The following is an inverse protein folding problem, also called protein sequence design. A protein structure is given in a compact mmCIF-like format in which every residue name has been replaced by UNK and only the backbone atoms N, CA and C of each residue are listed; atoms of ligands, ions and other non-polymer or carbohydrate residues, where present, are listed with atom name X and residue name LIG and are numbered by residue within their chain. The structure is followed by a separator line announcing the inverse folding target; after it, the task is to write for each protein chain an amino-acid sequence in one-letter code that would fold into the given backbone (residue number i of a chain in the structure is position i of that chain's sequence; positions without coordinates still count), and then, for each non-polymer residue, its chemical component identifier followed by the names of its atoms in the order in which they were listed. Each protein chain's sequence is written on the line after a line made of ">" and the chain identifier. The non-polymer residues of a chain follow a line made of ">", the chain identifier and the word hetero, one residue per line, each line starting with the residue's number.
data_IF_337183131992
#
_entry.id   IF_337183131992
#
_cell.length_a   1.000
_cell.length_b   1.000
_cell.length_c   1.000
_cell.angle_alpha   90.00
_cell.angle_beta   90.00
_cell.angle_gamma   90.00
#
_symmetry.space_group_name_H-M   'P 1'
#
loop_
_entity.id
_entity.type
_entity.pdbx_description
1 polymer ?
#
# COMPACT_ATOMS: atom_id res chain seq x y z
N UNK A 1 10.66 59.67 5.77
CA UNK A 1 11.89 60.18 6.08
C UNK A 1 12.00 61.00 4.85
N UNK A 2 13.39 62.05 5.10
CA UNK A 2 13.29 63.17 4.01
C UNK A 2 13.96 62.99 3.01
N UNK A 3 13.60 63.11 1.66
CA UNK A 3 14.92 63.18 0.72
C UNK A 3 15.93 64.15 0.62
N UNK A 4 17.54 63.69 0.94
CA UNK A 4 18.29 64.65 1.08
C UNK A 4 18.26 65.11 -0.27
N UNK A 5 18.38 66.01 -1.06
CA UNK A 5 19.00 66.91 -2.23
C UNK A 5 20.64 67.41 -1.87
N UNK A 6 21.04 66.94 -3.34
CA UNK A 6 22.11 67.91 -3.28
C UNK A 6 22.61 68.46 -4.62
N UNK A 7 23.24 69.50 -4.54
CA UNK A 7 24.03 70.07 -5.71
C UNK A 7 25.54 70.35 -5.53
N UNK A 8 25.81 70.27 -7.27
CA UNK A 8 27.36 70.70 -7.23
C UNK A 8 27.44 71.74 -6.67
N UNK A 9 29.02 72.26 -5.92
CA UNK A 9 29.34 73.53 -5.98
C UNK A 9 28.74 74.81 -5.13
N UNK A 10 27.70 73.83 -4.29
CA UNK A 10 26.92 75.49 -3.66
C UNK A 10 27.99 76.00 -2.90
N UNK A 11 28.49 77.28 -3.28
CA UNK A 11 28.91 78.08 -2.08
C UNK A 11 28.38 79.44 -2.20
N UNK A 12 28.11 79.72 -1.37
CA UNK A 12 28.15 81.30 -0.65
C UNK A 12 28.56 81.97 0.21
N UNK A 13 28.40 83.58 0.13
CA UNK A 13 28.62 84.21 1.37
C UNK A 13 27.56 84.84 2.10
N UNK A 14 27.36 84.63 3.56
CA UNK A 14 25.90 85.36 3.91
C UNK A 14 26.53 86.59 4.13
N UNK A 15 24.31 87.52 3.43
CA UNK A 15 24.57 88.79 3.36
C UNK A 15 24.05 89.44 4.08
N UNK A 16 23.40 88.80 5.10
CA UNK A 16 22.81 89.39 6.43
C UNK A 16 23.44 89.03 7.99
N UNK A 17 23.97 89.31 8.91
CA UNK A 17 24.39 88.82 9.80
C UNK A 17 22.92 88.05 10.83
N UNK A 18 23.34 86.89 11.14
CA UNK A 18 22.38 85.78 12.05
C UNK A 18 22.91 85.84 13.28
N UNK A 19 21.65 85.17 14.05
CA UNK A 19 22.10 84.92 15.53
C UNK A 19 21.18 83.65 15.76
N UNK A 20 21.57 82.89 16.75
CA UNK A 20 20.68 81.48 16.55
C UNK A 20 19.04 81.51 16.81
N UNK A 21 18.48 82.49 17.28
CA UNK A 21 17.23 82.42 16.77
C UNK A 21 16.67 82.84 15.43
N UNK A 22 17.49 83.18 14.27
CA UNK A 22 17.10 83.37 13.37
C UNK A 22 16.65 82.10 12.43
N UNK A 23 15.95 81.32 11.77
CA UNK A 23 15.51 80.60 11.06
C UNK A 23 15.44 80.92 9.62
N UNK A 24 15.43 82.13 8.72
CA UNK A 24 15.60 82.78 7.75
C UNK A 24 17.40 82.86 7.57
N UNK A 25 18.16 82.60 6.59
CA UNK A 25 19.64 83.08 6.55
C UNK A 25 19.42 83.92 4.75
N UNK A 26 20.04 84.53 4.75
CA UNK A 26 20.74 85.19 3.49
C UNK A 26 21.57 85.33 3.08
N UNK A 27 21.45 84.09 1.47
CA UNK A 27 23.26 83.90 1.02
C UNK A 27 22.90 85.54 -0.05
N UNK A 28 24.15 85.88 -0.54
CA UNK A 28 24.60 86.89 -1.48
C UNK A 28 23.82 86.63 -2.88
N UNK A 29 23.20 88.24 -3.12
CA UNK A 29 22.29 88.42 -4.36
C UNK A 29 22.70 87.01 -5.41
N UNK A 30 21.84 86.61 -5.94
CA UNK A 30 22.16 85.60 -7.31
C UNK A 30 22.54 84.04 -6.89
N UNK A 31 23.59 84.10 -5.19
CA UNK A 31 24.08 83.07 -5.25
C UNK A 31 23.22 81.66 -4.68
N UNK A 32 22.16 81.97 -4.34
CA UNK A 32 20.82 81.24 -3.81
C UNK A 32 20.62 80.44 -4.71
N UNK A 33 20.68 80.40 -6.07
CA UNK A 33 20.62 79.70 -7.37
C UNK A 33 20.92 78.31 -7.00
N UNK A 34 22.41 78.58 -6.90
CA UNK A 34 23.00 77.46 -6.79
C UNK A 34 23.20 76.58 -5.76
N UNK A 35 22.40 76.77 -4.48
CA UNK A 35 21.82 75.78 -3.49
C UNK A 35 20.61 75.07 -4.33
N UNK A 36 20.21 73.74 -3.83
CA UNK A 36 18.91 73.26 -3.70
C UNK A 36 17.68 73.77 -2.97
N UNK A 37 16.64 73.52 -4.12
CA UNK A 37 14.95 74.55 -3.46
C UNK A 37 14.72 73.37 -2.81
N UNK A 38 14.50 72.96 -1.65
CA UNK A 38 13.84 71.81 -0.90
C UNK A 38 12.66 72.02 -0.54
N UNK A 39 11.82 71.33 -1.03
CA UNK A 39 10.24 71.66 -0.31
C UNK A 39 9.83 70.23 0.22
N UNK A 40 8.95 69.85 1.66
CA UNK A 40 8.61 69.31 2.48
C UNK A 40 8.39 68.28 1.37
N UNK A 41 8.53 66.75 1.99
CA UNK A 41 10.07 66.57 2.91
C UNK A 41 11.39 65.87 2.65
N UNK A 42 11.71 67.00 1.09
CA UNK A 42 13.15 67.18 0.85
C UNK A 42 13.88 68.13 2.09
N UNK A 43 15.03 68.12 1.99
CA UNK A 43 15.85 68.80 2.91
C UNK A 43 17.36 68.73 2.15
N UNK A 44 18.00 69.51 2.46
CA UNK A 44 19.16 70.03 1.80
C UNK A 44 19.86 70.65 3.61
N UNK A 45 21.38 69.91 3.64
CA UNK A 45 22.05 70.07 4.44
C UNK A 45 23.22 71.34 3.92
N UNK A 46 23.29 72.42 5.03
CA UNK A 46 24.61 73.28 4.68
C UNK A 46 25.01 73.39 5.88
N UNK A 47 26.36 73.73 5.47
CA UNK A 47 27.09 74.57 6.46
C UNK A 47 28.08 75.93 6.28
N UNK A 48 27.67 76.28 7.58
CA UNK A 48 28.44 77.52 7.72
C UNK A 48 29.42 77.44 8.43
N UNK A 49 30.50 77.77 7.77
CA UNK A 49 32.06 78.31 8.43
C UNK A 49 32.32 80.18 8.97
N UNK A 50 33.06 80.19 9.20
CA UNK A 50 33.73 81.28 9.54
C UNK A 50 35.23 81.49 9.34
N UNK A 51 35.81 82.43 9.53
CA UNK A 51 37.42 82.60 9.68
C UNK A 51 38.22 82.58 10.89
N UNK A 52 37.47 82.24 11.73
CA UNK A 52 37.44 81.80 12.99
C UNK A 52 37.49 80.31 13.27
N UNK A 53 37.30 79.33 12.50
CA UNK A 53 36.98 78.18 12.50
C UNK A 53 35.44 77.71 13.26
N UNK A 54 34.04 78.43 13.62
CA UNK A 54 33.43 78.08 13.99
C UNK A 54 32.17 77.55 13.16
N UNK A 55 31.59 76.47 13.16
CA UNK A 55 30.80 75.43 12.13
C UNK A 55 29.67 75.35 12.88
N UNK A 56 28.48 75.50 11.44
CA UNK A 56 27.08 75.04 11.97
C UNK A 56 26.55 74.34 11.10
N UNK A 57 25.91 73.27 10.85
CA UNK A 57 24.99 72.49 10.42
C UNK A 57 23.89 72.56 10.13
N UNK A 58 22.95 73.04 8.92
CA UNK A 58 22.04 73.75 9.05
C UNK A 58 21.02 72.76 7.72
N UNK A 59 19.89 72.73 7.98
CA UNK A 59 18.81 71.85 7.46
C UNK A 59 18.35 72.96 6.70
N UNK A 60 18.47 73.68 5.90
CA UNK A 60 17.76 74.00 4.37
C UNK A 60 15.60 73.47 4.27
N UNK A 61 15.38 73.76 4.96
CA UNK A 61 13.44 73.29 4.14
C UNK A 61 12.57 74.19 3.11
N UNK A 62 13.33 75.02 2.87
CA UNK A 62 13.17 76.24 1.90
C UNK A 62 14.48 76.86 1.03
N UNK A 63 14.19 77.65 -0.03
CA UNK A 63 14.75 78.64 -0.79
C UNK A 63 14.06 79.57 -1.30
N UNK A 64 13.62 80.65 -1.10
CA UNK A 64 13.17 81.76 -1.77
C UNK A 64 14.16 82.93 -2.41
N UNK A 65 14.84 82.66 -3.64
CA UNK A 65 15.66 83.17 -4.30
C UNK A 65 17.17 83.22 -3.42
N UNK A 66 17.80 83.92 -3.17
CA UNK A 66 18.79 84.21 -2.12
C UNK A 66 18.57 83.86 -0.45
N UNK A 67 17.36 83.89 0.40
CA UNK A 67 16.32 83.24 1.38
C UNK A 67 16.73 81.95 1.49
N UNK A 68 17.23 81.11 2.47
CA UNK A 68 17.18 79.91 2.47
C UNK A 68 16.49 79.78 4.13
N UNK A 69 15.59 79.34 4.03
CA UNK A 69 14.77 78.85 5.41
C UNK A 69 15.65 77.84 6.03
N UNK A 70 15.72 77.65 6.99
CA UNK A 70 16.53 76.64 7.64
C UNK A 70 15.84 76.46 9.44
N UNK A 71 16.57 74.99 9.40
CA UNK A 71 16.46 74.68 11.25
C UNK A 71 17.76 74.90 11.67
N UNK A 72 17.96 75.54 12.71
CA UNK A 72 19.26 75.42 12.96
C UNK A 72 20.07 74.39 13.62
N UNK A 73 21.92 74.18 14.05
CA UNK A 73 21.83 72.85 14.77
C UNK A 73 21.93 71.51 14.97
N UNK A 74 21.98 71.15 13.45
CA UNK A 74 21.88 70.39 13.23
C UNK A 74 23.09 69.03 13.04
N UNK A 75 23.36 67.68 13.24
CA UNK A 75 24.09 66.95 13.57
C UNK A 75 25.20 67.11 14.85
N UNK A 76 24.62 67.27 15.55
CA UNK A 76 24.86 67.81 16.85
C UNK A 76 25.58 69.34 16.68
N UNK A 77 25.76 70.24 16.21
CA UNK A 77 26.01 71.24 15.68
C UNK A 77 25.19 72.28 16.68
N UNK A 78 25.76 73.19 17.32
CA UNK A 78 25.07 74.08 18.05
C UNK A 78 24.82 75.47 17.54
N UNK A 79 23.52 76.13 17.36
CA UNK A 79 23.07 77.25 16.83
C UNK A 79 24.43 78.64 17.39
N UNK A 80 24.91 78.81 16.73
CA UNK A 80 25.81 80.25 16.82
C UNK A 80 25.38 81.44 15.87
N UNK A 81 25.69 82.68 16.55
CA UNK A 81 26.23 83.94 15.38
C UNK A 81 27.07 83.83 14.62
N UNK A 82 26.83 84.47 13.03
CA UNK A 82 27.75 84.53 11.61
C UNK A 82 27.35 85.88 11.49
N UNK A 83 28.43 86.44 10.96
CA UNK A 83 28.65 87.98 10.57
C UNK A 83 28.56 87.60 8.78
N UNK A 84 27.66 88.77 8.23
CA UNK A 84 27.52 89.21 6.88
C UNK A 84 29.14 88.89 5.89
N UNK A 85 29.43 88.67 4.95
CA UNK A 85 30.42 88.82 4.43
C UNK A 85 32.05 88.04 5.11
N UNK A 86 31.56 87.33 6.33
CA UNK A 86 32.92 86.70 6.13
C UNK A 86 32.04 85.04 6.43
N UNK A 87 30.95 84.93 6.67
CA UNK A 87 30.41 83.17 7.04
C UNK A 87 30.68 83.06 5.73
N UNK A 88 31.16 82.07 4.81
CA UNK A 88 30.31 81.00 3.92
C UNK A 88 29.20 79.71 4.40
N UNK A 89 28.72 79.64 3.30
CA UNK A 89 27.27 78.79 3.19
C UNK A 89 27.90 77.74 2.37
N UNK A 90 27.94 77.03 2.55
CA UNK A 90 28.06 75.93 1.49
C UNK A 90 27.65 74.53 1.78
N UNK A 91 27.16 73.64 0.58
CA UNK A 91 27.35 71.90 0.26
C UNK A 91 28.32 71.54 0.16
N UNK A 92 29.26 70.97 0.90
CA UNK A 92 30.43 70.59 0.73
C UNK A 92 30.79 69.11 0.10
N UNK A 93 29.57 68.44 -0.46
CA UNK A 93 29.58 67.45 -0.70
C UNK A 93 29.14 67.44 -2.54
N UNK A 94 29.71 66.74 -3.48
CA UNK A 94 29.23 66.16 -4.70
C UNK A 94 27.70 65.50 -5.17
N UNK A 95 26.96 66.12 -6.10
CA UNK A 95 25.50 65.98 -5.85
C UNK A 95 26.15 63.93 -6.55
N UNK A 96 26.80 63.95 -7.64
CA UNK A 96 27.07 62.63 -8.29
C UNK A 96 27.64 61.83 -7.51
N UNK A 97 28.80 62.58 -6.70
CA UNK A 97 29.35 61.45 -5.59
C UNK A 97 28.30 60.69 -4.73
N UNK A 98 27.19 61.41 -4.65
CA UNK A 98 26.00 60.18 -3.40
C UNK A 98 25.09 59.74 -4.00
N UNK A 99 24.75 60.32 -5.49
CA UNK A 99 23.89 59.28 -6.23
C UNK A 99 23.90 57.84 -6.84
N UNK A 100 25.57 58.09 -6.66
CA UNK A 100 25.65 56.70 -7.08
C UNK A 100 25.87 55.51 -6.20
N UNK A 101 25.43 56.33 -4.38
CA UNK A 101 25.37 55.46 -3.01
C UNK A 101 23.96 54.74 -3.25
N UNK A 102 24.08 53.81 -3.23
CA UNK A 102 22.58 53.07 -2.94
C UNK A 102 22.11 53.38 -1.03
N UNK A 103 21.17 54.62 -1.00
CA UNK A 103 21.06 54.99 0.13
C UNK A 103 20.20 53.75 1.00
N UNK A 104 21.04 53.06 1.35
CA UNK A 104 21.16 52.21 2.56
C UNK A 104 20.76 52.49 3.62
N UNK A 105 20.03 52.42 4.52
CA UNK A 105 19.78 52.79 5.63
C UNK A 105 20.01 50.77 6.13
N UNK A 106 20.79 50.68 6.61
CA UNK A 106 21.24 48.99 7.47
C UNK A 106 20.06 49.06 8.14
N UNK A 107 19.05 49.31 7.94
CA UNK A 107 17.71 48.94 8.77
C UNK A 107 16.79 47.37 8.24
N UNK A 108 15.67 47.17 9.14
CA UNK A 108 15.34 46.20 8.39
C UNK A 108 14.23 46.44 7.07
N UNK A 109 14.46 45.70 5.75
CA UNK A 109 14.12 45.57 4.85
C UNK A 109 12.55 44.91 5.55
N UNK A 110 11.97 46.16 5.91
CA UNK A 110 10.44 45.69 6.07
C UNK A 110 9.63 45.61 4.58
N UNK A 111 9.09 44.78 4.65
CA UNK A 111 8.15 44.09 2.77
C UNK A 111 8.89 43.10 2.30
N UNK A 112 8.26 42.98 0.96
CA UNK A 112 9.05 41.70 -0.24
C UNK A 112 10.02 42.24 -0.88
N UNK A 113 10.89 41.49 -0.94
CA UNK A 113 11.79 42.48 -1.76
C UNK A 113 11.91 41.65 -3.22
N UNK A 114 11.58 42.21 -4.27
CA UNK A 114 11.25 41.65 -5.63
C UNK A 114 12.43 41.82 -6.31
N UNK A 115 13.07 40.54 -6.36
CA UNK A 115 14.27 39.98 -7.53
C UNK A 115 13.70 39.80 -8.95
N UNK A 116 12.92 40.08 -9.54
CA UNK A 116 12.65 39.78 -10.64
C UNK A 116 13.29 38.80 -11.19
N UNK A 117 14.32 38.67 -12.12
CA UNK A 117 14.99 37.42 -12.82
C UNK A 117 16.58 37.63 -12.13
N UNK A 118 16.81 38.21 -11.12
CA UNK A 118 18.06 38.06 -10.44
C UNK A 118 17.50 36.84 -9.45
N UNK A 119 19.13 36.52 -8.76
CA UNK A 119 19.27 35.33 -8.21
C UNK A 119 20.31 35.80 -6.84
N UNK A 120 19.43 35.75 -5.75
CA UNK A 120 20.23 35.69 -4.27
C UNK A 120 21.36 34.67 -4.52
N UNK A 121 22.06 34.92 -5.16
CA UNK A 121 24.02 33.94 -4.66
C UNK A 121 24.59 33.95 -3.37
N UNK A 122 24.85 32.55 -2.89
CA UNK A 122 25.73 32.67 -1.62
C UNK A 122 24.90 32.96 -0.42
N UNK A 123 23.10 32.78 -0.36
CA UNK A 123 22.04 33.49 1.11
C UNK A 123 22.44 32.61 1.86
N UNK A 124 22.71 33.67 3.08
CA UNK A 124 23.05 32.91 4.45
C UNK A 124 21.25 33.39 5.02
N UNK A 125 20.25 32.34 4.55
CA UNK A 125 19.15 33.07 4.92
C UNK A 125 19.26 31.82 6.40
N UNK A 126 18.74 33.18 7.82
CA UNK A 126 18.85 32.35 8.94
C UNK A 126 16.79 32.91 9.76
N UNK A 127 16.83 32.02 10.70
CA UNK A 127 15.72 32.19 11.00
C UNK A 127 14.55 31.29 10.10
N UNK A 128 13.16 31.66 10.37
CA UNK A 128 12.06 30.99 9.66
C UNK A 128 12.02 31.46 8.07
N UNK A 129 12.39 30.92 7.37
CA UNK A 129 12.54 30.90 5.62
C UNK A 129 11.31 30.63 5.40
N UNK A 130 10.14 31.20 4.52
CA UNK A 130 9.08 30.45 3.77
C UNK A 130 9.40 30.39 2.43
N UNK A 131 9.83 29.05 1.55
CA UNK A 131 10.25 29.64 0.26
C UNK A 131 8.59 29.35 -0.34
N UNK A 132 7.87 29.90 -1.02
CA UNK A 132 6.11 29.83 -1.68
C UNK A 132 6.45 29.65 -3.01
N UNK A 133 6.10 28.31 -3.90
CA UNK A 133 6.16 27.26 -4.97
C UNK A 133 7.73 27.43 -5.60
N UNK A 134 8.67 27.74 -4.45
CA UNK A 134 10.02 27.23 -5.46
C UNK A 134 10.25 25.64 -5.46
N UNK A 135 11.33 25.46 -5.92
CA UNK A 135 11.72 24.06 -5.33
C UNK A 135 13.74 24.39 -5.25
N UNK A 136 13.82 23.21 -4.61
CA UNK A 136 14.80 22.65 -3.74
C UNK A 136 15.76 21.48 -4.59
N UNK A 137 17.12 22.58 -5.45
CA UNK A 137 17.77 21.51 -6.15
C UNK A 137 19.14 21.65 -5.89
N UNK A 138 19.55 20.57 -5.73
CA UNK A 138 20.81 19.45 -6.29
C UNK A 138 21.76 20.03 -4.38
N UNK A 139 20.64 20.84 -3.29
CA UNK A 139 21.49 21.17 -1.88
C UNK A 139 21.65 19.45 -1.37
N UNK A 140 22.95 19.02 -0.87
CA UNK A 140 22.27 17.41 -0.28
C UNK A 140 22.16 17.84 1.46
N UNK A 141 20.48 17.13 1.94
CA UNK A 141 20.45 17.47 2.99
C UNK A 141 20.86 16.48 3.92
N UNK A 142 22.12 16.37 4.17
CA UNK A 142 22.76 15.41 4.52
C UNK A 142 22.99 15.78 6.56
N UNK A 143 21.66 14.71 7.44
CA UNK A 143 21.37 14.16 8.41
C UNK A 143 22.17 13.20 8.58
N UNK A 144 22.93 12.70 10.05
CA UNK A 144 23.07 11.67 10.46
C UNK A 144 21.52 10.66 10.26
N UNK A 145 21.80 9.24 10.00
CA UNK A 145 20.46 8.72 10.66
C UNK A 145 19.59 9.00 11.41
N UNK A 146 18.37 9.30 11.36
CA UNK A 146 17.33 9.44 12.20
C UNK A 146 17.26 11.05 13.08
N UNK A 147 18.22 11.64 12.38
CA UNK A 147 17.86 13.43 12.98
C UNK A 147 16.85 14.07 12.60
N UNK A 148 15.79 14.42 13.33
CA UNK A 148 14.53 14.90 12.79
C UNK A 148 14.73 16.83 12.38
N UNK A 149 15.93 16.82 12.82
CA UNK A 149 16.40 18.34 12.61
C UNK A 149 16.98 18.73 11.51
N UNK A 150 17.23 17.85 10.26
CA UNK A 150 17.59 17.92 9.09
C UNK A 150 16.06 17.18 8.38
N UNK A 151 14.97 17.13 8.67
CA UNK A 151 14.31 16.66 7.11
C UNK A 151 13.58 18.06 6.31
N UNK A 152 13.49 17.34 5.42
CA UNK A 152 12.16 18.27 4.74
C UNK A 152 10.50 18.03 5.32
N UNK A 153 10.01 18.42 6.17
CA UNK A 153 9.04 18.49 6.98
C UNK A 153 7.88 18.52 6.02
N UNK A 154 7.13 17.47 5.52
CA UNK A 154 5.69 18.07 4.57
C UNK A 154 4.60 18.29 5.41
N UNK A 155 4.08 19.49 5.46
CA UNK A 155 2.97 19.89 6.80
C UNK A 155 2.06 18.95 6.48
N UNK A 156 1.99 17.84 7.93
CA UNK A 156 0.44 17.15 8.18
C UNK A 156 -0.76 17.49 7.90
N UNK A 157 -1.19 19.18 7.00
CA UNK A 157 -2.55 19.30 6.66
C UNK A 157 -2.86 17.94 6.13
N UNK A 158 -3.97 17.80 6.81
CA UNK A 158 -5.14 16.88 6.82
C UNK A 158 -4.89 16.26 4.95
N UNK A 159 -4.44 15.18 5.01
CA UNK A 159 -4.66 14.58 3.34
C UNK A 159 -3.80 15.04 2.35
N UNK A 160 -2.61 16.17 2.57
CA UNK A 160 -1.84 16.45 1.55
C UNK A 160 -0.22 15.58 1.45
N UNK A 161 -0.30 14.64 1.01
CA UNK A 161 1.44 14.10 1.16
C UNK A 161 1.76 14.14 -0.16
N UNK A 162 3.60 13.58 0.28
CA UNK A 162 4.38 14.20 -0.61
C UNK A 162 4.15 13.07 -1.78
N UNK A 163 4.31 13.47 -3.28
CA UNK A 163 4.13 12.50 -4.43
C UNK A 163 5.08 12.83 -5.15
N UNK A 164 5.31 11.20 -5.48
CA UNK A 164 6.67 11.25 -6.54
C UNK A 164 6.00 11.02 -7.97
N UNK A 165 5.90 11.54 -9.14
CA UNK A 165 4.69 11.71 -9.93
C UNK A 165 3.58 12.30 -10.01
N UNK A 166 3.28 12.42 -9.48
CA UNK A 166 1.97 12.80 -8.48
C UNK A 166 1.33 11.29 -8.15
N UNK A 167 1.63 10.70 -7.55
CA UNK A 167 1.24 9.37 -6.47
C UNK A 167 2.07 9.66 -5.05
N UNK A 168 0.97 9.30 -4.33
CA UNK A 168 1.55 9.45 -3.06
C UNK A 168 2.83 9.03 -2.20
N UNK A 169 3.47 8.69 -1.46
CA UNK A 169 4.97 8.23 -1.49
C UNK A 169 4.55 7.43 -0.01
N UNK A 170 4.12 6.42 -0.15
CA UNK A 170 4.27 5.64 1.40
C UNK A 170 4.84 5.84 2.39
N UNK A 171 4.91 5.91 3.74
CA UNK A 171 5.75 5.59 4.66
C UNK A 171 5.17 5.10 5.89
N UNK A 172 5.94 4.56 6.78
CA UNK A 172 5.81 3.38 7.97
C UNK A 172 5.04 3.80 8.83
N UNK A 173 4.14 5.44 8.98
CA UNK A 173 2.83 5.33 9.97
C UNK A 173 1.80 4.93 8.51
N UNK A 174 1.89 4.70 7.60
CA UNK A 174 0.97 4.50 6.79
C UNK A 174 0.47 3.32 6.98
N UNK A 175 -1.40 2.98 7.29
CA UNK A 175 -2.00 1.61 7.64
C UNK A 175 -1.89 1.14 6.32
N UNK A 176 -0.74 0.20 5.68
CA UNK A 176 -0.52 -0.75 4.93
C UNK A 176 -1.95 -1.38 4.50
N UNK A 177 -2.80 -1.65 5.37
CA UNK A 177 -4.28 -2.27 5.21
C UNK A 177 -5.43 -1.63 4.60
N UNK A 178 -5.30 -0.35 4.91
CA UNK A 178 -6.18 0.20 4.38
C UNK A 178 -6.15 0.66 2.53
N UNK A 179 -5.04 0.79 2.46
CA UNK A 179 -4.07 0.53 1.20
C UNK A 179 -4.47 -0.36 0.57
N UNK A 180 -4.11 -1.60 1.26
CA UNK A 180 -4.33 -3.08 0.54
C UNK A 180 -6.35 -3.82 1.19
N UNK A 181 -6.80 -3.22 1.20
CA UNK A 181 -8.61 -3.26 1.58
C UNK A 181 -9.20 -2.51 0.43
N UNK A 182 -8.26 -2.09 -1.36
CA UNK A 182 -9.03 -1.59 -2.50
C UNK A 182 -8.45 -3.26 -2.58
N UNK A 183 -10.40 -3.87 -3.34
CA UNK A 183 -9.23 -4.92 -4.20
C UNK A 183 -8.34 -5.07 -4.72
N UNK A 184 -7.60 -5.44 -4.61
CA UNK A 184 -5.81 -5.77 -5.18
C UNK A 184 -5.17 -6.74 -5.15
N UNK A 185 -4.66 -7.52 -5.65
CA UNK A 185 -3.44 -8.48 -5.85
C UNK A 185 -2.01 -8.14 -5.21
N UNK A 186 -1.77 -8.78 -4.43
CA UNK A 186 -0.54 -7.88 -3.56
C UNK A 186 0.37 -8.53 -4.86
N UNK A 187 1.22 -8.44 -5.94
CA UNK A 187 1.68 -8.78 -7.01
C UNK A 187 3.47 -8.55 -6.77
N UNK A 188 4.35 -9.78 -6.46
CA UNK A 188 5.69 -9.40 -6.21
C UNK A 188 6.43 -9.82 -7.48
N UNK A 189 6.11 -8.39 -8.45
CA UNK A 189 6.85 -8.85 -9.61
C UNK A 189 8.25 -8.41 -9.71
N UNK A 190 9.39 -8.32 -8.80
CA UNK A 190 10.48 -8.80 -8.55
C UNK A 190 11.14 -10.05 -8.27
N UNK A 191 12.27 -10.67 -9.13
CA UNK A 191 12.68 -11.94 -8.63
C UNK A 191 13.46 -12.09 -7.05
N UNK A 192 13.63 -10.63 -6.61
CA UNK A 192 14.26 -10.99 -5.86
C UNK A 192 13.46 -10.88 -4.01
N UNK A 193 11.93 -10.10 -4.11
CA UNK A 193 10.92 -9.92 -3.56
C UNK A 193 10.17 -11.23 -3.02
N UNK A 194 10.16 -12.09 -1.96
CA UNK A 194 9.70 -13.14 -1.13
C UNK A 194 9.19 -13.28 0.26
N UNK A 195 8.58 -13.87 0.35
CA UNK A 195 7.86 -14.16 1.67
C UNK A 195 8.79 -14.64 2.61
N UNK A 196 9.65 -14.63 3.86
CA UNK A 196 10.24 -15.40 4.60
C UNK A 196 9.30 -15.18 5.64
N UNK A 197 9.19 -17.02 5.50
CA UNK A 197 8.36 -17.15 6.90
C UNK A 197 9.35 -18.04 7.77
N UNK A 198 10.02 -17.26 9.24
CA UNK A 198 10.64 -18.09 10.30
C UNK A 198 9.57 -19.07 11.19
N UNK A 199 10.63 -20.19 11.47
CA UNK A 199 10.32 -21.46 12.10
C UNK A 199 9.18 -20.88 13.20
N UNK A 200 8.14 -21.33 12.94
CA UNK A 200 7.02 -21.06 14.20
C UNK A 200 6.22 -20.08 13.56
N UNK A 201 6.43 -19.33 12.57
CA UNK A 201 5.49 -18.53 12.15
C UNK A 201 4.49 -19.30 11.01
N UNK A 202 3.63 -18.01 10.66
CA UNK A 202 2.58 -19.09 9.58
C UNK A 202 1.73 -17.71 8.50
N UNK A 203 2.05 -18.19 7.66
CA UNK A 203 0.99 -17.32 6.31
C UNK A 203 -0.81 -18.18 6.60
N UNK A 204 -1.34 -16.92 6.89
CA UNK A 204 -2.26 -17.46 7.06
C UNK A 204 -3.91 -17.09 6.20
N UNK A 205 -4.56 -17.88 5.72
CA UNK A 205 -6.63 -17.02 5.68
C UNK A 205 -6.91 -17.79 6.49
N UNK A 206 -8.19 -16.88 7.30
CA UNK A 206 -8.80 -16.89 8.51
C UNK A 206 -10.36 -16.69 8.23
N UNK A 207 -11.46 -17.29 8.80
CA UNK A 207 -12.27 -16.45 9.34
C UNK A 207 -12.60 -15.28 10.29
N UNK A 208 -13.24 -14.65 10.90
CA UNK A 208 -13.33 -13.38 11.62
C UNK A 208 -13.01 -14.34 13.22
N UNK A 209 -13.81 -15.32 13.41
CA UNK A 209 -13.53 -15.45 14.51
C UNK A 209 -12.04 -16.49 15.05
N UNK A 210 -11.33 -16.66 13.58
CA UNK A 210 -9.71 -17.15 14.39
C UNK A 210 -10.06 -18.69 14.29
N UNK A 211 -11.14 -19.56 14.49
CA UNK A 211 -11.71 -20.93 14.86
C UNK A 211 -11.57 -21.77 13.60
N UNK A 212 -11.65 -21.33 12.40
CA UNK A 212 -11.32 -21.86 10.96
C UNK A 212 -10.52 -21.47 10.03
N UNK A 213 -9.41 -22.11 9.65
CA UNK A 213 -8.14 -21.61 8.55
C UNK A 213 -7.31 -22.28 7.84
N UNK A 214 -7.19 -22.03 6.54
CA UNK A 214 -5.83 -22.61 5.59
C UNK A 214 -4.45 -21.86 6.06
N UNK A 215 -3.42 -22.73 6.48
CA UNK A 215 -2.21 -22.05 7.30
C UNK A 215 -1.41 -22.76 6.05
N UNK A 216 -0.20 -22.35 6.03
CA UNK A 216 0.89 -22.51 5.49
C UNK A 216 2.07 -22.23 6.53
N UNK A 217 2.81 -23.11 6.73
CA UNK A 217 4.09 -22.98 7.75
C UNK A 217 5.25 -23.86 7.77
N UNK A 218 6.39 -23.45 8.05
CA UNK A 218 7.63 -23.92 8.08
C UNK A 218 8.00 -24.34 9.09
N UNK A 219 8.80 -25.57 9.61
CA UNK A 219 8.99 -25.88 10.84
C UNK A 219 10.63 -25.91 11.12
N UNK A 220 11.21 -25.45 9.45
CA UNK A 220 13.05 -25.71 9.38
C UNK A 220 13.26 -26.69 8.18
N UNK A 221 12.42 -27.67 8.49
CA UNK A 221 12.51 -29.11 7.94
C UNK A 221 12.09 -28.97 6.21
N UNK A 222 10.48 -29.17 6.83
CA UNK A 222 9.22 -29.42 6.31
C UNK A 222 8.29 -28.09 5.89
N UNK A 223 7.70 -27.76 5.03
CA UNK A 223 6.80 -26.86 4.47
C UNK A 223 5.04 -27.75 5.37
N UNK A 224 4.55 -27.36 6.31
CA UNK A 224 3.22 -27.79 6.85
C UNK A 224 2.08 -27.12 5.91
N UNK A 225 1.01 -27.63 4.84
CA UNK A 225 -0.06 -26.80 4.92
C UNK A 225 -1.35 -27.54 5.45
N UNK A 226 -1.81 -26.73 6.12
CA UNK A 226 -2.63 -27.22 7.41
C UNK A 226 -4.25 -26.62 7.09
N UNK A 227 -5.56 -27.26 7.29
CA UNK A 227 -6.79 -26.82 7.36
C UNK A 227 -7.62 -27.10 9.01
N UNK A 228 -7.74 -26.04 9.72
CA UNK A 228 -8.73 -26.46 10.58
C UNK A 228 -9.88 -25.70 10.58
N UNK A 229 -11.09 -26.52 11.10
CA UNK A 229 -12.36 -25.78 10.87
C UNK A 229 -13.17 -25.66 10.01
N UNK A 230 -12.19 -25.84 8.90
CA UNK A 230 -12.70 -26.48 7.35
C UNK A 230 -13.05 -27.72 6.91
N UNK A 231 -14.80 -27.47 6.57
CA UNK A 231 -15.37 -28.12 6.14
C UNK A 231 -14.90 -29.38 4.46
N UNK A 232 -14.35 -28.12 3.70
CA UNK A 232 -14.30 -29.10 2.42
C UNK A 232 -12.80 -28.35 1.92
N UNK A 233 -11.87 -29.00 1.64
CA UNK A 233 -11.12 -28.88 0.49
C UNK A 233 -11.40 -29.31 -0.73
N UNK A 234 -11.31 -27.99 -2.10
CA UNK A 234 -11.54 -28.68 -3.01
C UNK A 234 -10.54 -27.53 -4.17
N UNK A 235 -9.90 -28.76 -4.46
CA UNK A 235 -8.92 -28.74 -5.88
C UNK A 235 -9.85 -29.24 -7.02
N UNK A 236 -9.98 -28.38 -8.07
CA UNK A 236 -10.27 -28.73 -9.04
C UNK A 236 -9.76 -28.40 -10.38
N UNK A 237 -9.73 -29.48 -10.97
CA UNK A 237 -8.74 -29.03 -12.80
C UNK A 237 -7.31 -29.14 -12.62
N UNK A 238 -6.73 -29.73 -11.31
CA UNK A 238 -5.42 -30.32 -11.00
C UNK A 238 -5.00 -31.51 -11.20
N UNK A 239 -3.80 -32.11 -11.59
CA UNK A 239 -3.35 -33.09 -11.05
C UNK A 239 -2.77 -33.12 -10.01
N UNK A 240 -3.18 -33.96 -8.96
CA UNK A 240 -2.40 -34.22 -7.54
C UNK A 240 -1.04 -35.07 -8.14
N UNK A 241 -0.05 -34.69 -7.79
CA UNK A 241 1.54 -35.54 -8.08
C UNK A 241 1.61 -35.44 -5.91
N UNK A 242 1.91 -37.09 -5.80
CA UNK A 242 2.29 -37.44 -4.53
C UNK A 242 3.68 -37.75 -4.93
N UNK A 243 4.86 -36.96 -4.64
CA UNK A 243 5.86 -37.44 -5.44
C UNK A 243 6.70 -38.48 -4.45
N UNK A 244 7.46 -39.14 -5.85
CA UNK A 244 7.85 -40.85 -5.32
C UNK A 244 8.40 -41.12 -3.78
N UNK A 245 8.19 -42.16 -3.50
CA UNK A 245 8.43 -42.74 -2.01
C UNK A 245 7.77 -42.25 -0.60
N UNK A 246 6.52 -41.61 -1.26
CA UNK A 246 5.70 -41.07 0.01
C UNK A 246 4.78 -42.39 0.03
N UNK A 247 4.89 -42.67 1.52
CA UNK A 247 4.00 -44.01 1.96
C UNK A 247 2.80 -42.79 3.03
N UNK A 248 1.83 -42.52 2.51
CA UNK A 248 1.38 -41.05 3.19
C UNK A 248 0.38 -40.59 2.98
N UNK A 249 -1.00 -41.58 2.11
CA UNK A 249 -2.66 -40.82 2.19
C UNK A 249 -3.54 -42.19 3.59
N UNK A 250 -3.03 -41.36 4.76
CA UNK A 250 -3.79 -41.75 6.05
C UNK A 250 -5.23 -41.32 5.46
N UNK A 251 -6.62 -41.86 4.92
CA UNK A 251 -7.54 -41.81 4.77
C UNK A 251 -8.25 -42.22 5.76
N UNK A 252 -8.87 -41.38 7.39
CA UNK A 252 -9.91 -41.89 8.42
C UNK A 252 -10.86 -41.90 7.94
N UNK A 253 -12.02 -41.57 6.29
CA UNK A 253 -12.64 -41.65 5.94
C UNK A 253 -12.61 -42.53 4.61
N UNK A 254 -13.62 -42.06 3.65
CA UNK A 254 -13.97 -42.94 2.51
C UNK A 254 -12.81 -41.97 1.25
N UNK A 255 -12.41 -42.89 0.16
CA UNK A 255 -12.08 -42.94 -1.08
C UNK A 255 -13.15 -42.87 -2.09
N UNK A 256 -14.10 -41.95 -2.40
CA UNK A 256 -14.71 -41.83 -3.48
C UNK A 256 -14.16 -41.24 -5.27
N UNK A 257 -13.80 -41.94 -5.74
CA UNK A 257 -13.45 -42.37 -7.31
C UNK A 257 -14.49 -41.38 -8.43
N UNK A 258 -15.66 -41.57 -7.97
CA UNK A 258 -16.58 -41.10 -8.80
C UNK A 258 -16.42 -41.61 -10.54
N UNK A 259 -16.48 -43.17 -10.66
CA UNK A 259 -16.28 -43.22 -12.07
C UNK A 259 -15.06 -43.46 -11.95
N UNK A 260 -14.28 -42.88 -11.53
CA UNK A 260 -12.54 -42.54 -12.33
C UNK A 260 -11.84 -44.22 -11.74
N UNK A 261 -10.58 -44.30 -12.07
CA UNK A 261 -9.43 -45.57 -11.84
C UNK A 261 -8.91 -45.44 -10.53
N UNK A 262 -8.69 -46.34 -9.93
CA UNK A 262 -7.47 -47.17 -9.65
C UNK A 262 -6.42 -47.73 -10.29
N UNK A 263 -5.27 -47.29 -11.00
CA UNK A 263 -4.37 -48.31 -11.70
C UNK A 263 -3.23 -48.74 -10.63
N UNK A 264 -2.74 -50.20 -11.44
CA UNK A 264 -2.00 -50.86 -10.38
C UNK A 264 -1.93 -51.24 -9.06
N UNK A 265 -3.06 -51.00 -8.40
CA UNK A 265 -3.05 -51.31 -6.61
C UNK A 265 -2.91 -52.62 -6.44
N UNK A 266 -2.10 -52.97 -5.53
CA UNK A 266 -2.02 -53.48 -4.66
C UNK A 266 -2.65 -53.45 -3.39
N UNK A 267 -3.50 -54.58 -3.26
CA UNK A 267 -4.47 -54.74 -2.20
C UNK A 267 -4.05 -55.72 -1.19
N UNK A 268 -3.62 -55.33 0.21
CA UNK A 268 -3.47 -56.63 0.88
C UNK A 268 -4.29 -57.10 1.93
N UNK A 269 -5.22 -56.11 2.64
CA UNK A 269 -6.18 -56.52 3.37
C UNK A 269 -7.79 -55.82 2.88
N UNK A 270 -7.78 -56.04 2.11
CA UNK A 270 -9.18 -55.68 1.55
C UNK A 270 -10.47 -56.50 1.40
N UNK A 271 -11.68 -55.69 1.96
CA UNK A 271 -13.00 -56.37 2.21
C UNK A 271 -13.90 -56.11 1.37
N UNK A 272 -14.69 -56.31 1.11
CA UNK A 272 -15.93 -56.04 0.22
C UNK A 272 -17.29 -56.04 0.86
N UNK A 273 -18.13 -55.34 0.18
CA UNK A 273 -19.24 -54.54 1.47
C UNK A 273 -20.26 -55.97 1.11
N UNK A 274 -20.89 -55.81 2.15
CA UNK A 274 -21.63 -57.04 2.66
C UNK A 274 -23.22 -56.59 2.48
N UNK A 275 -24.32 -57.44 1.80
CA UNK A 275 -24.98 -56.87 1.81
C UNK A 275 -26.90 -58.23 2.19
N UNK A 276 -27.17 -57.59 2.87
CA UNK A 276 -28.15 -58.60 3.43
C UNK A 276 -29.78 -58.79 2.66
N UNK A 277 -30.39 -59.73 2.13
CA UNK A 277 -31.42 -59.91 1.24
C UNK A 277 -32.32 -60.73 1.90
N UNK A 278 -33.75 -60.55 1.80
CA UNK A 278 -34.95 -61.73 2.82
C UNK A 278 -35.29 -61.83 1.38
N UNK A 279 -35.69 -63.55 0.75
CA UNK A 279 -36.23 -63.45 0.07
C UNK A 279 -37.75 -63.33 0.03
N UNK A 280 -38.10 -63.19 -1.30
CA UNK A 280 -39.68 -62.89 -1.41
C UNK A 280 -40.00 -63.51 -3.18
N UNK A 281 -41.10 -63.61 -3.53
CA UNK A 281 -41.80 -64.53 -4.87
C UNK A 281 -40.91 -63.41 -5.85
N UNK A 282 -40.85 -62.08 -5.52
CA UNK A 282 -39.72 -61.21 -6.38
C UNK A 282 -38.73 -60.59 -5.44
N UNK A 283 -37.57 -60.98 -5.98
CA UNK A 283 -36.23 -60.58 -5.18
C UNK A 283 -35.29 -60.39 -6.14
N UNK A 284 -35.10 -58.70 -5.81
CA UNK A 284 -33.89 -58.19 -6.89
C UNK A 284 -32.47 -57.97 -5.53
N UNK A 285 -31.20 -58.06 -6.17
CA UNK A 285 -30.71 -57.66 -5.09
C UNK A 285 -29.51 -56.62 -6.08
N UNK A 286 -29.34 -55.54 -5.34
CA UNK A 286 -28.89 -54.27 -5.83
C UNK A 286 -27.10 -54.29 -5.51
N UNK A 287 -26.60 -54.29 -6.71
CA UNK A 287 -24.54 -54.52 -7.08
C UNK A 287 -24.60 -53.56 -6.53
N UNK A 288 -24.45 -52.33 -6.34
CA UNK A 288 -24.26 -51.01 -5.59
C UNK A 288 -23.99 -51.41 -4.24
N UNK A 289 -24.64 -52.44 -3.48
CA UNK A 289 -25.31 -51.98 -2.16
C UNK A 289 -24.31 -53.41 -1.58
N UNK A 290 -23.14 -53.67 -2.19
CA UNK A 290 -22.46 -54.88 -1.43
C UNK A 290 -22.18 -55.86 -2.52
N UNK A 291 -20.77 -56.81 -3.17
CA UNK A 291 -20.66 -58.10 -3.70
C UNK A 291 -20.80 -58.87 -2.94
N UNK A 292 -20.70 -58.85 -1.49
CA UNK A 292 -21.05 -60.70 -0.92
C UNK A 292 -22.80 -60.14 -0.43
N UNK A 293 -23.21 -60.88 -0.73
CA UNK A 293 -24.82 -60.71 -0.31
C UNK A 293 -25.09 -62.39 0.19
N UNK A 294 -25.93 -62.03 1.88
CA UNK A 294 -26.66 -63.08 2.21
C UNK A 294 -28.05 -63.33 2.07
N UNK A 295 -28.44 -64.01 1.17
CA UNK A 295 -29.68 -63.90 1.08
C UNK A 295 -30.59 -65.58 2.24
N UNK A 296 -31.47 -64.57 2.88
CA UNK A 296 -32.02 -65.54 3.62
C UNK A 296 -33.40 -66.12 2.97
N UNK A 297 -32.92 -67.88 2.31
CA UNK A 297 -34.33 -67.91 1.49
C UNK A 297 -35.63 -68.53 2.52
N UNK A 298 -36.19 -67.68 3.15
CA UNK A 298 -37.62 -67.95 3.71
C UNK A 298 -39.04 -68.28 3.14
N UNK A 299 -38.59 -68.18 1.44
CA UNK A 299 -39.81 -68.52 0.38
C UNK A 299 -39.29 -68.73 -0.40
N UNK A 300 -39.99 -69.39 -1.83
CA UNK A 300 -39.42 -69.40 -3.45
C UNK A 300 -39.53 -68.28 -4.02
N UNK A 301 -38.35 -68.00 -4.18
CA UNK A 301 -37.95 -67.00 -5.42
C UNK A 301 -38.38 -67.30 -6.87
N UNK A 302 -39.38 -66.62 -7.58
CA UNK A 302 -40.58 -67.06 -8.70
C UNK A 302 -39.59 -66.06 -9.77
N UNK A 303 -38.95 -64.80 -9.31
CA UNK A 303 -38.36 -63.92 -10.17
C UNK A 303 -37.08 -63.07 -9.61
N UNK A 304 -35.93 -63.61 -10.00
CA UNK A 304 -34.85 -63.39 -9.18
C UNK A 304 -33.95 -62.39 -10.45
N UNK A 305 -33.49 -61.24 -9.87
CA UNK A 305 -33.13 -60.26 -10.90
C UNK A 305 -31.64 -59.37 -9.81
N UNK A 306 -30.56 -59.15 -10.58
CA UNK A 306 -28.97 -57.90 -10.01
C UNK A 306 -29.48 -56.95 -10.49
N UNK A 307 -29.78 -55.83 -10.12
CA UNK A 307 -30.30 -54.18 -10.75
C UNK A 307 -28.39 -53.90 -10.81
N UNK A 308 -28.70 -52.59 -11.35
CA UNK A 308 -27.57 -51.89 -11.16
C UNK A 308 -25.95 -52.18 -11.44
N UNK A 309 -26.03 -53.47 -12.22
CA UNK A 309 -24.72 -54.29 -12.67
C UNK A 309 -23.60 -53.10 -13.24
N UNK A 310 -21.88 -53.60 -13.31
CA UNK A 310 -20.87 -52.50 -13.60
C UNK A 310 -21.21 -52.37 -15.41
N UNK A 311 -21.12 -51.02 -15.91
CA UNK A 311 -21.60 -50.87 -17.01
C UNK A 311 -20.82 -51.37 -18.14
N UNK A 312 -21.32 -51.19 -19.00
CA UNK A 312 -20.86 -52.19 -20.41
C UNK A 312 -18.98 -52.34 -20.47
N UNK A 313 -18.52 -53.08 -21.18
CA UNK A 313 -17.01 -53.40 -20.87
C UNK A 313 -16.31 -53.44 -19.33
N UNK A 314 -17.01 -53.22 -18.62
CA UNK A 314 -16.56 -53.69 -16.97
C UNK A 314 -17.26 -55.05 -16.37
N UNK A 315 -16.21 -55.67 -15.83
CA UNK A 315 -16.42 -57.30 -15.14
C UNK A 315 -17.28 -56.83 -13.96
N UNK A 316 -17.97 -57.71 -13.61
CA UNK A 316 -18.98 -57.67 -12.69
C UNK A 316 -19.22 -59.13 -11.69
N UNK A 317 -18.73 -59.34 -10.46
CA UNK A 317 -18.70 -60.33 -9.46
C UNK A 317 -19.42 -59.98 -8.81
N UNK A 318 -20.40 -61.07 -8.28
CA UNK A 318 -20.96 -61.16 -7.08
C UNK A 318 -21.38 -62.05 -6.20
N UNK A 319 -20.91 -62.33 -4.78
CA UNK A 319 -21.25 -63.79 -4.33
C UNK A 319 -22.65 -64.36 -3.58
N UNK A 320 -23.50 -65.01 -3.44
CA UNK A 320 -24.34 -65.37 -2.94
C UNK A 320 -24.51 -66.16 -1.92
N UNK A 321 -24.57 -66.45 -0.48
CA UNK A 321 -24.74 -67.33 0.63
C UNK A 321 -25.97 -67.17 0.84
N UNK A 322 -26.63 -68.43 -0.07
CA UNK A 322 -28.18 -68.14 0.17
C UNK A 322 -27.96 -69.33 1.89
N UNK A 323 -29.31 -68.72 2.81
CA UNK A 323 -29.20 -69.73 3.72
C UNK A 323 -30.83 -70.11 3.55
N UNK A 324 -31.27 -71.67 3.74
CA UNK A 324 -32.37 -71.84 3.76
C UNK A 324 -32.99 -71.90 5.05
N UNK A 325 -34.29 -71.17 4.90
CA UNK A 325 -35.32 -71.04 5.97
C UNK A 325 -35.73 -72.11 6.48
N UNK A 326 -36.91 -72.66 6.22
CA UNK A 326 -37.59 -73.96 6.97
C UNK A 326 -36.89 -75.08 5.83
N UNK A 327 -36.37 -74.63 4.53
CA UNK A 327 -36.10 -76.29 4.33
C UNK A 327 -36.62 -76.51 3.23
N UNK A 328 -36.01 -76.70 1.79
CA UNK A 328 -36.53 -76.87 0.47
C UNK A 328 -37.19 -75.99 -0.35
N UNK A 329 -36.53 -74.57 -0.23
CA UNK A 329 -37.05 -73.07 -1.13
C UNK A 329 -36.41 -73.18 -2.14
N UNK A 330 -36.52 -72.99 -3.28
CA UNK A 330 -36.14 -72.89 -4.40
C UNK A 330 -35.94 -71.26 -5.03
N UNK A 331 -34.86 -71.32 -5.96
CA UNK A 331 -34.80 -69.56 -6.86
C UNK A 331 -35.09 -70.71 -8.04
N UNK A 332 -36.28 -70.12 -9.03
CA UNK A 332 -36.13 -70.07 -10.05
C UNK A 332 -35.12 -68.62 -11.29
N UNK A 333 -34.46 -69.15 -11.74
CA UNK A 333 -33.53 -68.72 -12.41
C UNK A 333 -33.86 -68.34 -14.02
N UNK A 334 -34.16 -67.10 -13.43
CA UNK A 334 -34.37 -66.63 -15.28
C UNK A 334 -33.13 -67.17 -16.43
N UNK A 335 -33.60 -67.21 -17.99
CA UNK A 335 -33.01 -67.46 -18.55
C UNK A 335 -31.73 -66.56 -19.33
N UNK A 336 -31.36 -65.35 -18.15
CA UNK A 336 -30.19 -64.51 -18.28
C UNK A 336 -29.19 -65.05 -17.35
N UNK A 337 -29.63 -66.02 -16.51
CA UNK A 337 -28.34 -66.73 -15.51
C UNK A 337 -28.27 -67.92 -16.42
N UNK A 338 -26.80 -68.30 -16.75
CA UNK A 338 -26.10 -69.32 -17.18
C UNK A 338 -25.37 -70.38 -16.82
N UNK A 339 -25.44 -71.92 -16.62
CA UNK A 339 -25.05 -72.62 -15.90
C UNK A 339 -24.25 -73.35 -16.38
N UNK A 340 -23.04 -74.08 -16.06
CA UNK A 340 -22.04 -74.73 -16.57
C UNK A 340 -22.92 -76.50 -16.99
N UNK A 341 -22.83 -76.73 -18.60
CA UNK A 341 -23.17 -77.67 -18.78
C UNK A 341 -25.11 -77.36 -19.14
N UNK A 342 -25.46 -76.16 -19.01
CA UNK A 342 -27.27 -76.00 -18.82
C UNK A 342 -27.88 -76.84 -17.53
N UNK A 343 -27.65 -76.71 -16.46
CA UNK A 343 -27.53 -77.69 -15.66
C UNK A 343 -27.61 -75.88 -14.31
N UNK A 344 -29.05 -75.94 -13.88
CA UNK A 344 -28.86 -75.16 -12.83
C UNK A 344 -28.46 -76.06 -11.54
N UNK A 345 -28.10 -75.31 -10.67
CA UNK A 345 -27.78 -75.44 -9.26
C UNK A 345 -29.12 -76.12 -8.30
N UNK A 346 -28.63 -76.89 -7.93
CA UNK A 346 -29.62 -77.83 -7.11
C UNK A 346 -29.61 -77.31 -5.41
N UNK A 347 -30.12 -76.47 -4.74
CA UNK A 347 -30.30 -76.07 -3.50
C UNK A 347 -30.08 -76.87 -2.51
N UNK A 348 -29.61 -76.92 -1.01
CA UNK A 348 -29.75 -77.34 -0.44
C UNK A 348 -31.34 -77.56 0.12
N UNK A 349 -31.38 -78.28 1.22
CA UNK A 349 -32.74 -78.96 1.26
C UNK A 349 -33.51 -78.70 2.83
N UNK A 350 -32.27 -79.01 3.33
CA UNK A 350 -32.53 -78.62 5.26
C UNK A 350 -32.45 -77.54 5.84
N UNK A 351 -33.14 -76.87 6.72
CA UNK A 351 -33.26 -75.64 7.21
C UNK A 351 -31.53 -75.14 7.94
N UNK A 352 -31.35 -73.93 7.41
CA UNK A 352 -30.36 -73.20 7.65
C UNK A 352 -29.31 -73.71 7.00
N UNK A 353 -29.36 -74.76 6.29
CA UNK A 353 -28.32 -75.05 5.18
C UNK A 353 -27.57 -74.09 4.30
N UNK A 354 -26.30 -74.36 3.99
CA UNK A 354 -25.77 -72.93 3.12
C UNK A 354 -25.42 -73.34 1.92
N UNK A 355 -25.60 -72.48 0.89
CA UNK A 355 -24.99 -72.99 -0.84
C UNK A 355 -24.91 -71.38 -1.21
N UNK A 356 -23.55 -71.47 -1.77
CA UNK A 356 -22.84 -70.72 -2.02
C UNK A 356 -22.79 -70.16 -3.79
N UNK A 357 -23.38 -69.04 -3.90
CA UNK A 357 -23.49 -69.35 -5.92
C UNK A 357 -22.56 -67.88 -5.84
N UNK A 358 -21.73 -68.17 -6.93
CA UNK A 358 -20.62 -67.24 -7.83
C UNK A 358 -21.58 -66.72 -9.19
N UNK A 359 -21.62 -65.45 -9.12
CA UNK A 359 -22.01 -65.45 -10.36
C UNK A 359 -20.74 -63.82 -10.92
N UNK A 360 -21.49 -63.71 -12.32
CA UNK A 360 -20.36 -62.82 -13.46
C UNK A 360 -20.81 -62.10 -14.79
N UNK A 361 -20.91 -61.15 -14.71
CA UNK A 361 -21.30 -60.37 -15.56
C UNK A 361 -20.20 -59.44 -16.47
N UNK A 362 -20.40 -59.33 -17.73
CA UNK A 362 -19.12 -58.51 -18.32
C UNK A 362 -20.04 -57.44 -19.34
N UNK A 363 -21.30 -57.81 -19.34
CA UNK A 363 -22.58 -57.25 -20.16
C UNK A 363 -23.25 -56.24 -19.94
N UNK A 364 -23.24 -55.41 -18.52
CA UNK A 364 -24.19 -54.75 -18.25
C UNK A 364 -25.41 -54.98 -17.70
N UNK A 365 -25.05 -56.73 -16.90
CA UNK A 365 -26.05 -57.88 -15.92
C UNK A 365 -27.11 -58.28 -17.60
N UNK A 366 -26.91 -58.37 -18.81
CA UNK A 366 -27.75 -59.16 -19.88
C UNK A 366 -27.69 -60.59 -19.64
N UNK A 367 -26.32 -60.92 -19.22
CA UNK A 367 -26.02 -62.40 -18.97
C UNK A 367 -24.92 -62.68 -17.68
N UNK A 368 -25.60 -63.48 -16.68
CA UNK A 368 -24.81 -64.03 -15.75
C UNK A 368 -24.37 -65.25 -15.92
N UNK A 369 -22.99 -65.36 -15.62
CA UNK A 369 -22.89 -66.68 -15.73
C UNK A 369 -22.40 -67.11 -13.96
N UNK A 370 -22.48 -68.59 -13.73
CA UNK A 370 -23.10 -68.60 -12.54
C UNK A 370 -21.88 -69.81 -12.08
N UNK A 371 -21.93 -70.76 -11.39
CA UNK A 371 -21.11 -71.48 -10.43
C UNK A 371 -21.37 -71.88 -9.30
N UNK A 372 -21.90 -72.99 -8.81
CA UNK A 372 -22.17 -73.18 -7.15
C UNK A 372 -21.82 -74.07 -6.67
N UNK A 373 -21.41 -74.35 -5.22
CA UNK A 373 -20.88 -74.96 -4.07
C UNK A 373 -22.04 -75.22 -3.18
N UNK A 374 -22.45 -76.21 -2.87
CA UNK A 374 -23.53 -76.97 -2.37
C UNK A 374 -23.54 -77.71 -1.33
N UNK A 375 -24.37 -77.26 0.00
CA UNK A 375 -24.22 -78.34 0.88
C UNK A 375 -23.54 -78.31 2.29
N UNK A 376 -22.80 -76.64 2.63
CA UNK A 376 -22.04 -76.19 3.67
C UNK A 376 -23.07 -75.88 4.88
N UNK A 377 -22.24 -77.35 5.83
CA UNK A 377 -23.12 -77.25 7.13
C UNK A 377 -22.60 -76.35 8.08
#
# INVERSE_FOLDING_TARGET
>A
MANILFANNASSLLAATIVPADLTIQVKPGFGALFPSPSSPQICYITLEDNTGAIEIMKCTSRSVDLLTVVRGQDGTVALDFILDVTRVELRVQAVVLEEFLQANGDAMTGDLDFATNEIQNAYLTGTTRITGGQTIGTAIRGTLDQSNNELVVPAASGVRATAGGVPIVVNTDDLIALLDTAGVIEFDSATVGIRIPAGAYLRIQDSDNDAWLQGQHDGTDFNLSFIGTGLLKITGVDIDLGAGVDLIFLDGSLSLADGQLDQPLLNDFAVQRQAVSAAASTTVDYELGQYVELALGVNIDVFAIDNPPITARYGAVRLRVTQGSGGQTINWPAAYKWGGAVEPVLSTGTGEVDFIDLWTSDAGATWYGTSGEGFA
#
